data_IF_928831848961
#
_entry.id   IF_928831848961
#
_cell.length_a   1.000
_cell.length_b   1.000
_cell.length_c   1.000
_cell.angle_alpha   90.00
_cell.angle_beta   90.00
_cell.angle_gamma   90.00
#
_symmetry.space_group_name_H-M   'P 1'
#
loop_
_entity.id
_entity.type
_entity.pdbx_description
1 polymer ?
#
# COMPACT_ATOMS: atom_id res chain seq x y z
N UNK A 1 3.04 -36.07 14.71
CA UNK A 1 2.21 -35.47 13.38
C UNK A 1 2.51 -33.83 13.62
N UNK A 2 3.32 -33.47 12.57
CA UNK A 2 3.92 -32.00 12.50
C UNK A 2 3.23 -31.52 11.61
N UNK A 3 2.54 -30.13 11.76
CA UNK A 3 1.89 -29.58 11.22
C UNK A 3 2.90 -29.09 10.13
N UNK A 4 2.61 -28.81 9.20
CA UNK A 4 3.35 -27.91 7.92
C UNK A 4 2.40 -26.61 7.67
N UNK A 5 3.16 -25.57 8.55
CA UNK A 5 2.55 -24.71 8.12
C UNK A 5 2.96 -23.69 6.93
N UNK A 6 1.77 -23.85 6.06
CA UNK A 6 1.61 -22.99 5.01
C UNK A 6 2.36 -21.11 5.13
N UNK A 7 3.19 -20.81 5.13
CA UNK A 7 3.93 -19.73 5.29
C UNK A 7 4.05 -19.03 3.45
N UNK A 8 4.19 -19.78 2.34
CA UNK A 8 4.13 -19.69 1.13
C UNK A 8 3.64 -18.57 0.74
N UNK A 9 1.88 -18.35 1.00
CA UNK A 9 0.75 -17.71 0.86
C UNK A 9 1.00 -16.20 1.04
N UNK A 10 1.37 -15.79 2.68
CA UNK A 10 2.17 -14.39 3.09
C UNK A 10 2.96 -13.69 2.70
N UNK A 11 3.69 -14.10 2.15
CA UNK A 11 5.40 -13.77 1.49
C UNK A 11 5.05 -12.81 0.59
N UNK A 12 3.50 -13.47 -0.55
CA UNK A 12 3.19 -12.86 -1.96
C UNK A 12 2.44 -11.95 -2.07
N UNK A 13 1.72 -11.55 -1.10
CA UNK A 13 1.06 -9.99 -0.77
C UNK A 13 1.33 -9.06 -0.08
N UNK A 14 2.56 -9.22 0.63
CA UNK A 14 3.59 -7.84 1.68
C UNK A 14 5.01 -7.69 0.41
N UNK A 15 4.86 -8.36 -0.58
CA UNK A 15 6.26 -8.56 -1.37
C UNK A 15 5.41 -7.66 -3.05
N UNK A 16 4.21 -7.42 -3.30
CA UNK A 16 3.29 -7.22 -4.34
C UNK A 16 3.32 -5.72 -4.67
N UNK A 17 3.86 -4.87 -3.62
CA UNK A 17 3.46 -3.28 -3.33
C UNK A 17 4.54 -2.27 -3.28
N UNK A 18 5.71 -2.85 -4.16
CA UNK A 18 6.58 -1.98 -4.53
C UNK A 18 6.31 -2.23 -6.45
N UNK A 19 6.33 -1.03 -6.44
CA UNK A 19 5.94 -0.15 -7.94
C UNK A 19 6.95 0.07 -8.17
N UNK A 20 7.76 -0.23 -9.00
CA UNK A 20 8.88 0.26 -10.08
C UNK A 20 8.84 -0.11 -11.42
N UNK A 21 8.99 1.26 -12.76
CA UNK A 21 9.14 0.58 -14.07
C UNK A 21 10.64 -0.13 -14.24
N UNK A 22 10.68 -1.23 -14.14
CA UNK A 22 11.65 -2.12 -14.70
C UNK A 22 11.12 -2.62 -16.16
N UNK A 23 11.19 -2.19 -16.95
CA UNK A 23 10.90 -1.96 -18.65
C UNK A 23 11.33 -2.85 -19.36
N UNK A 24 12.06 -4.02 -18.78
CA UNK A 24 13.06 -4.80 -19.57
C UNK A 24 12.63 -6.11 -19.04
N UNK A 25 11.93 -6.52 -17.56
CA UNK A 25 11.46 -7.73 -17.19
C UNK A 25 10.69 -8.29 -17.63
N UNK A 26 9.56 -7.33 -18.36
CA UNK A 26 8.30 -8.20 -18.84
C UNK A 26 8.03 -8.74 -20.39
N UNK A 27 9.15 -7.90 -21.02
CA UNK A 27 8.76 -8.02 -22.67
C UNK A 27 9.76 -9.43 -23.09
N UNK A 28 9.38 -10.64 -23.57
CA UNK A 28 9.90 -11.47 -24.18
C UNK A 28 11.15 -11.15 -25.01
N UNK A 29 12.17 -11.91 -24.58
CA UNK A 29 13.51 -11.48 -24.88
C UNK A 29 13.11 -11.93 -26.42
N UNK A 30 14.31 -11.21 -27.09
CA UNK A 30 14.34 -11.25 -28.99
C UNK A 30 14.77 -12.72 -28.97
N UNK A 31 14.09 -13.58 -29.62
CA UNK A 31 14.42 -14.62 -30.48
C UNK A 31 15.33 -14.89 -31.59
N UNK A 32 15.42 -13.66 -31.98
CA UNK A 32 16.34 -13.57 -33.34
C UNK A 32 16.90 -11.71 -33.32
N UNK A 33 18.09 -12.59 -34.17
CA UNK A 33 19.00 -11.15 -34.69
C UNK A 33 17.92 -10.30 -35.38
N UNK A 34 17.33 -10.19 -35.29
CA UNK A 34 16.11 -8.79 -36.24
C UNK A 34 15.43 -8.33 -34.97
N UNK A 35 15.11 -8.81 -34.57
CA UNK A 35 14.57 -8.56 -33.03
C UNK A 35 15.28 -7.80 -32.17
N UNK A 36 16.33 -8.50 -32.09
CA UNK A 36 17.60 -7.24 -31.13
C UNK A 36 17.69 -6.20 -31.79
N UNK A 37 17.59 -5.78 -33.38
CA UNK A 37 18.14 -5.07 -33.92
C UNK A 37 16.75 -3.81 -33.95
N UNK A 38 15.57 -4.16 -33.96
CA UNK A 38 14.63 -3.41 -33.64
C UNK A 38 14.55 -2.84 -31.81
N UNK A 39 15.06 -3.46 -31.22
CA UNK A 39 15.06 -2.83 -29.80
C UNK A 39 15.84 -1.30 -29.54
N UNK A 40 15.18 -0.35 -29.04
CA UNK A 40 15.95 0.97 -28.75
C UNK A 40 17.45 1.26 -28.02
N UNK A 41 18.33 1.84 -28.87
CA UNK A 41 19.88 1.62 -28.57
C UNK A 41 19.83 1.85 -26.98
N UNK A 42 19.26 2.15 -25.84
CA UNK A 42 19.50 1.75 -24.18
C UNK A 42 19.42 0.32 -24.03
N UNK A 43 18.59 -0.27 -24.31
CA UNK A 43 17.92 -1.49 -24.31
C UNK A 43 19.13 -2.11 -24.51
N UNK A 44 19.41 -2.22 -25.79
CA UNK A 44 20.78 -3.16 -26.84
C UNK A 44 21.87 -3.16 -26.25
N UNK A 45 22.40 -1.79 -25.56
CA UNK A 45 23.45 -1.53 -24.97
C UNK A 45 23.01 -2.38 -23.19
N UNK A 46 21.81 -2.40 -22.29
CA UNK A 46 22.05 -3.02 -21.23
C UNK A 46 22.55 -4.55 -21.80
N UNK A 47 21.80 -5.04 -22.83
CA UNK A 47 21.70 -6.64 -23.24
C UNK A 47 23.19 -7.20 -23.90
N UNK A 48 23.68 -6.09 -24.15
CA UNK A 48 24.91 -6.45 -24.24
C UNK A 48 26.37 -6.64 -23.24
N UNK A 49 25.93 -5.64 -22.46
CA UNK A 49 27.07 -5.22 -20.99
C UNK A 49 26.20 -6.55 -20.38
N UNK A 50 25.20 -6.92 -20.07
CA UNK A 50 24.88 -8.39 -19.48
C UNK A 50 25.43 -9.81 -20.58
N UNK A 51 25.10 -10.14 -21.87
CA UNK A 51 26.10 -10.80 -22.41
C UNK A 51 27.59 -10.60 -22.20
N UNK A 52 28.18 -9.63 -22.25
CA UNK A 52 29.56 -9.69 -21.75
C UNK A 52 29.26 -9.85 -20.42
N UNK A 53 28.78 -10.12 -19.29
CA UNK A 53 29.34 -9.96 -17.95
C UNK A 53 29.16 -11.63 -17.88
N UNK A 54 27.73 -12.10 -18.32
CA UNK A 54 27.87 -13.77 -18.60
C UNK A 54 28.84 -14.26 -18.80
N UNK A 55 29.52 -13.52 -19.98
CA UNK A 55 30.05 -14.55 -20.73
C UNK A 55 31.93 -14.54 -20.15
N UNK A 56 31.74 -13.36 -18.90
CA UNK A 56 33.35 -13.56 -18.05
C UNK A 56 33.53 -14.40 -17.16
N UNK A 57 31.96 -15.17 -16.73
CA UNK A 57 31.83 -16.18 -15.84
C UNK A 57 32.48 -17.81 -16.13
N UNK A 58 32.58 -18.65 -15.20
CA UNK A 58 33.29 -19.78 -15.19
C UNK A 58 32.22 -20.44 -16.11
N UNK A 59 32.54 -21.46 -16.48
CA UNK A 59 31.43 -22.71 -17.39
C UNK A 59 30.42 -23.11 -16.49
N UNK A 60 30.95 -23.19 -15.30
CA UNK A 60 30.05 -23.96 -13.65
C UNK A 60 29.05 -22.67 -13.57
N UNK A 61 29.35 -21.69 -13.22
CA UNK A 61 28.37 -20.90 -13.01
C UNK A 61 27.16 -20.33 -13.93
N UNK A 62 27.96 -20.41 -15.56
CA UNK A 62 27.23 -20.79 -16.55
C UNK A 62 25.97 -21.48 -16.77
N UNK A 63 26.93 -22.71 -16.26
CA UNK A 63 25.30 -23.60 -16.09
C UNK A 63 25.01 -23.35 -15.12
N UNK A 64 24.89 -23.07 -13.75
CA UNK A 64 23.74 -23.07 -12.77
C UNK A 64 23.11 -21.35 -13.28
N UNK A 65 23.53 -20.73 -13.87
CA UNK A 65 22.26 -19.59 -13.98
C UNK A 65 21.28 -20.02 -15.22
N UNK A 66 21.97 -21.04 -16.11
CA UNK A 66 21.26 -21.54 -17.33
C UNK A 66 20.05 -22.59 -16.09
N UNK A 67 20.55 -23.74 -15.41
CA UNK A 67 19.90 -24.19 -14.78
C UNK A 67 18.62 -23.46 -14.04
N UNK A 68 19.50 -22.71 -13.31
CA UNK A 68 18.35 -21.97 -12.35
C UNK A 68 17.07 -21.08 -13.69
N UNK A 69 17.56 -20.19 -14.92
CA UNK A 69 16.29 -20.03 -15.45
C UNK A 69 15.84 -20.91 -16.37
N UNK A 70 15.95 -22.06 -16.18
CA UNK A 70 15.37 -23.17 -17.14
C UNK A 70 14.23 -23.42 -16.17
N UNK A 71 14.57 -23.60 -14.58
CA UNK A 71 13.65 -24.27 -13.88
C UNK A 71 12.53 -22.81 -13.25
N UNK A 72 13.10 -21.36 -13.24
CA UNK A 72 12.23 -20.58 -13.26
C UNK A 72 11.43 -20.68 -14.29
N UNK A 73 11.91 -20.78 -15.98
CA UNK A 73 11.08 -20.88 -16.78
C UNK A 73 9.84 -21.82 -16.84
N UNK A 74 10.05 -23.09 -16.35
CA UNK A 74 9.39 -24.44 -16.11
C UNK A 74 8.52 -24.32 -14.89
N UNK A 75 7.92 -23.19 -14.01
CA UNK A 75 7.32 -23.30 -13.42
C UNK A 75 6.07 -22.39 -13.07
N UNK A 76 4.98 -22.94 -12.58
CA UNK A 76 4.01 -22.32 -12.99
C UNK A 76 3.72 -21.09 -12.45
N UNK A 77 4.09 -20.81 -11.49
CA UNK A 77 3.92 -18.92 -11.44
C UNK A 77 5.45 -18.45 -11.18
N UNK A 78 5.67 -18.47 -13.05
CA UNK A 78 7.04 -17.99 -13.11
C UNK A 78 7.27 -16.70 -13.21
N UNK A 79 6.29 -16.09 -13.63
CA UNK A 79 5.81 -14.14 -13.41
C UNK A 79 5.38 -14.02 -12.14
N UNK A 80 5.04 -14.17 -10.94
CA UNK A 80 5.11 -14.01 -10.01
C UNK A 80 6.35 -14.18 -9.07
N UNK A 81 7.34 -15.36 -9.20
CA UNK A 81 8.48 -15.72 -8.64
C UNK A 81 9.54 -14.79 -9.21
N UNK A 82 9.54 -14.10 -10.78
CA UNK A 82 10.54 -13.17 -11.08
C UNK A 82 10.10 -11.58 -10.33
N UNK A 83 9.21 -11.34 -10.12
CA UNK A 83 8.13 -10.21 -9.66
C UNK A 83 9.30 -9.95 -7.81
N UNK A 84 8.71 -11.01 -6.87
CA UNK A 84 9.26 -11.40 -6.04
C UNK A 84 10.97 -11.26 -5.80
N UNK A 85 11.58 -12.25 -6.64
CA UNK A 85 12.90 -12.35 -6.98
C UNK A 85 13.89 -10.50 -6.71
N UNK A 86 12.68 -9.86 -7.94
CA UNK A 86 13.06 -8.54 -8.19
C UNK A 86 12.92 -7.58 -7.25
N UNK A 87 12.07 -7.41 -6.43
CA UNK A 87 11.59 -6.58 -5.30
C UNK A 87 12.43 -6.95 -4.29
N UNK A 88 12.66 -8.47 -4.07
CA UNK A 88 13.89 -8.91 -2.64
C UNK A 88 14.99 -8.08 -2.99
N UNK A 89 16.03 -8.57 -4.29
CA UNK A 89 16.83 -7.80 -4.73
C UNK A 89 16.86 -6.67 -4.68
N UNK A 90 16.14 -5.50 -5.11
CA UNK A 90 16.40 -4.03 -4.37
C UNK A 90 15.99 -3.94 -3.31
N UNK A 91 15.05 -4.26 -2.38
CA UNK A 91 14.92 -4.16 -1.02
C UNK A 91 16.55 -4.11 -0.64
N UNK A 92 17.05 -5.54 -0.97
CA UNK A 92 18.62 -5.68 -0.04
C UNK A 92 19.79 -4.52 -0.41
N UNK A 93 19.48 -4.05 -2.01
CA UNK A 93 20.25 -2.92 -2.47
C UNK A 93 20.04 -1.58 -1.67
N UNK A 94 18.53 -1.18 -1.24
CA UNK A 94 18.30 -0.19 0.15
C UNK A 94 18.79 -0.37 1.27
N UNK A 95 19.19 -1.29 1.11
CA UNK A 95 19.57 -1.56 2.76
C UNK A 95 21.27 -0.73 2.99
N UNK A 96 21.20 -0.48 4.19
CA UNK A 96 23.00 -0.51 4.45
C UNK A 96 23.76 -1.66 4.33
N UNK A 97 25.20 -1.37 4.34
CA UNK A 97 26.10 -2.53 3.51
C UNK A 97 26.03 -3.71 5.21
N UNK A 98 26.15 -2.97 6.14
CA UNK A 98 26.02 -3.92 7.33
C UNK A 98 25.19 -4.74 7.41
N UNK A 99 24.37 -4.11 7.13
CA UNK A 99 22.45 -4.88 7.39
C UNK A 99 22.32 -6.17 6.34
N UNK A 100 22.72 -5.40 4.94
CA UNK A 100 22.83 -6.12 4.04
C UNK A 100 23.68 -7.66 4.40
N UNK A 101 24.82 -7.36 4.65
CA UNK A 101 26.16 -8.46 4.64
C UNK A 101 25.56 -9.53 6.08
N UNK A 102 24.56 -9.13 6.91
CA UNK A 102 24.11 -9.57 7.47
C UNK A 102 23.22 -10.83 7.20
N UNK A 103 22.09 -10.23 6.56
CA UNK A 103 21.28 -10.96 6.10
C UNK A 103 21.41 -11.63 4.68
N UNK A 104 22.64 -11.21 4.28
CA UNK A 104 22.92 -12.79 2.97
C UNK A 104 23.89 -13.55 3.52
N UNK A 105 24.51 -13.68 4.90
CA UNK A 105 25.75 -14.84 5.81
C UNK A 105 24.17 -15.38 6.51
N UNK A 106 22.66 -15.03 6.53
CA UNK A 106 22.04 -16.16 7.56
C UNK A 106 21.80 -17.17 5.95
N UNK A 107 21.42 -18.26 7.32
CA UNK A 107 20.93 -19.15 6.40
C UNK A 107 19.32 -19.00 5.91
N UNK A 108 18.90 -19.57 5.07
CA UNK A 108 17.81 -19.75 4.18
C UNK A 108 16.34 -19.21 4.96
N UNK A 109 15.90 -20.89 5.89
CA UNK A 109 14.96 -20.22 6.79
C UNK A 109 15.08 -19.01 7.70
N UNK A 110 15.88 -18.44 8.38
CA UNK A 110 16.17 -17.56 9.30
C UNK A 110 16.14 -16.31 8.68
N UNK A 111 16.62 -16.31 7.16
CA UNK A 111 16.79 -14.46 6.33
C UNK A 111 15.53 -14.84 6.20
N UNK A 112 14.86 -15.80 5.37
CA UNK A 112 13.24 -15.17 5.42
C UNK A 112 12.55 -14.76 6.64
N UNK A 113 12.87 -14.86 7.82
CA UNK A 113 12.13 -14.72 8.86
C UNK A 113 12.66 -13.37 9.15
N UNK A 114 13.75 -13.35 8.94
CA UNK A 114 14.44 -11.37 9.23
C UNK A 114 13.69 -10.86 8.53
N UNK A 115 14.21 -10.96 7.02
CA UNK A 115 13.64 -10.36 6.00
C UNK A 115 11.92 -10.16 6.22
N UNK A 116 10.89 -10.91 6.61
CA UNK A 116 9.70 -10.54 7.03
C UNK A 116 9.31 -9.41 8.09
N UNK A 117 10.46 -9.73 9.19
CA UNK A 117 10.80 -8.89 10.26
C UNK A 117 10.92 -7.52 10.23
N UNK A 118 11.58 -7.05 9.05
CA UNK A 118 12.19 -6.11 8.88
C UNK A 118 10.92 -5.06 7.89
N UNK A 119 10.60 -6.06 6.73
CA UNK A 119 9.49 -5.46 6.07
C UNK A 119 8.07 -4.70 6.96
N UNK A 120 8.15 -5.81 7.43
CA UNK A 120 6.63 -5.30 8.61
C UNK A 120 7.01 -4.06 9.72
N UNK A 121 8.11 -4.10 10.03
CA UNK A 121 9.25 -3.25 10.85
C UNK A 121 9.12 -1.69 9.58
N UNK A 122 9.36 -1.70 8.81
CA UNK A 122 9.28 -0.54 8.03
C UNK A 122 7.49 -0.29 7.93
N UNK A 123 6.77 -1.28 7.49
CA UNK A 123 5.96 -0.76 6.91
C UNK A 123 4.82 0.23 8.42
N UNK A 124 5.25 -0.85 9.91
CA UNK A 124 4.75 -0.64 10.29
C UNK A 124 4.98 1.00 10.70
N UNK A 125 6.30 1.45 10.63
CA UNK A 125 6.92 2.87 10.87
C UNK A 125 6.31 4.06 9.63
N UNK A 126 6.62 3.41 8.41
CA UNK A 126 5.87 4.54 7.61
C UNK A 126 4.66 4.79 7.65
N UNK A 127 3.72 3.58 8.07
CA UNK A 127 2.05 3.41 8.89
C UNK A 127 1.98 4.59 9.82
N UNK A 128 2.66 4.12 10.90
CA UNK A 128 3.05 5.45 11.88
C UNK A 128 2.80 6.74 11.60
N UNK A 129 4.05 7.24 11.14
CA UNK A 129 4.65 8.54 9.99
C UNK A 129 3.14 9.26 9.23
N UNK A 130 2.59 8.11 8.70
CA UNK A 130 1.85 9.08 7.57
C UNK A 130 0.48 9.15 8.23
N UNK A 131 -0.17 8.25 9.31
CA UNK A 131 -1.34 8.41 10.26
C UNK A 131 -2.00 8.55 11.10
N UNK A 132 -0.90 9.00 12.07
CA UNK A 132 -0.51 9.87 13.41
C UNK A 132 -1.46 8.76 14.26
N UNK A 133 -1.04 7.51 14.15
CA UNK A 133 -2.38 6.46 15.12
C UNK A 133 -1.70 5.50 15.62
N UNK A 134 -2.12 5.23 17.09
CA UNK A 134 -1.68 4.45 17.85
C UNK A 134 -1.66 2.79 17.63
N UNK A 135 -2.46 2.65 16.29
CA UNK A 135 -2.62 1.17 15.78
C UNK A 135 -1.56 0.86 15.10
N UNK A 136 -1.99 -0.74 15.51
CA UNK A 136 -0.72 -1.65 14.39
C UNK A 136 -1.28 -1.38 13.20
N UNK A 137 -0.35 -2.07 12.75
CA UNK A 137 -0.57 -2.11 10.73
C UNK A 137 -1.79 -3.21 10.75
N UNK A 138 -1.36 -4.09 11.77
CA UNK A 138 -2.29 -5.32 11.32
C UNK A 138 -3.69 -4.99 12.14
N UNK A 139 -4.04 -4.39 13.10
CA UNK A 139 -5.12 -3.62 13.49
C UNK A 139 -5.89 -2.87 12.15
N UNK A 140 -5.05 -2.93 11.49
CA UNK A 140 -5.93 -1.79 10.09
C UNK A 140 -6.52 -2.76 8.92
N UNK A 141 -5.10 -3.56 8.74
CA UNK A 141 -5.73 -5.01 7.98
C UNK A 141 -7.02 -5.42 8.33
N UNK A 142 -7.06 -5.69 9.58
CA UNK A 142 -8.68 -6.41 9.82
C UNK A 142 -9.77 -5.19 9.83
N UNK A 143 -9.32 -4.21 10.10
CA UNK A 143 -10.47 -3.05 10.08
C UNK A 143 -10.80 -2.87 8.99
N UNK A 144 -9.76 -2.78 7.74
CA UNK A 144 -9.75 -2.45 6.67
C UNK A 144 -10.59 -3.71 5.85
N UNK A 145 -10.61 -4.98 6.37
CA UNK A 145 -11.32 -6.00 5.60
C UNK A 145 -12.53 -6.22 6.28
N UNK A 146 -12.85 -5.39 7.34
CA UNK A 146 -14.18 -5.44 8.25
C UNK A 146 -15.06 -4.32 7.10
N UNK A 147 -14.48 -3.32 7.09
CA UNK A 147 -14.54 -2.00 6.06
C UNK A 147 -14.64 -2.08 4.73
N UNK A 148 -14.39 -2.77 4.20
CA UNK A 148 -14.67 -3.20 2.95
C UNK A 148 -16.10 -4.53 2.47
N UNK A 149 -16.19 -5.12 3.46
CA UNK A 149 -17.18 -6.23 3.51
C UNK A 149 -18.10 -5.57 3.97
N UNK A 150 -18.24 -4.45 5.05
CA UNK A 150 -19.48 -3.50 4.81
C UNK A 150 -20.48 -2.74 4.17
N UNK A 151 -18.67 -1.98 3.10
CA UNK A 151 -18.96 -1.20 1.78
C UNK A 151 -19.13 -2.07 0.71
N UNK A 152 -19.08 -3.39 0.93
CA UNK A 152 -19.88 -4.38 -0.36
C UNK A 152 -21.07 -5.00 0.04
N UNK A 153 -21.86 -4.92 1.27
CA UNK A 153 -23.02 -4.74 1.38
C UNK A 153 -23.87 -3.81 1.12
N UNK A 154 -23.11 -2.30 1.22
CA UNK A 154 -23.81 -1.42 0.83
C UNK A 154 -23.67 -0.60 -0.07
N UNK A 155 -23.02 -1.44 -1.28
CA UNK A 155 -22.76 -0.74 -2.76
C UNK A 155 -23.81 -0.17 -2.88
N UNK A 156 -25.59 -0.88 -2.99
CA UNK A 156 -26.25 -0.17 -3.83
C UNK A 156 -26.85 0.63 -3.09
N UNK A 157 -27.23 0.87 -1.56
CA UNK A 157 -27.83 2.15 -0.85
C UNK A 157 -26.60 3.16 -0.48
N UNK A 158 -25.17 2.90 -1.41
CA UNK A 158 -24.11 4.03 -1.08
C UNK A 158 -24.39 4.63 -2.82
N UNK A 159 -24.56 3.68 -3.50
CA UNK A 159 -25.15 3.85 -4.79
C UNK A 159 -26.26 5.25 -5.57
N UNK A 160 -26.87 5.24 -4.37
CA UNK A 160 -28.25 5.95 -3.98
C UNK A 160 -27.75 7.21 -3.70
N UNK A 161 -27.40 7.02 -2.46
CA UNK A 161 -27.16 7.90 -1.47
C UNK A 161 -25.71 9.18 -2.42
N UNK A 162 -24.96 8.25 -2.97
CA UNK A 162 -24.08 9.11 -3.85
C UNK A 162 -24.72 10.18 -4.86
N UNK A 163 -25.77 9.94 -5.05
CA UNK A 163 -26.16 10.71 -6.34
C UNK A 163 -26.97 11.82 -4.96
N UNK A 164 -26.84 12.26 -4.08
CA UNK A 164 -27.38 12.90 -3.38
C UNK A 164 -26.65 14.04 -2.86
N UNK A 165 -25.07 13.34 -2.86
CA UNK A 165 -23.55 14.79 -2.98
C UNK A 165 -23.94 15.86 -3.68
N UNK A 166 -23.69 16.86 -3.38
CA UNK A 166 -23.87 18.52 -4.00
C UNK A 166 -22.81 18.66 -4.74
N UNK A 167 -21.64 18.37 -4.26
CA UNK A 167 -20.09 18.68 -4.25
C UNK A 167 -19.38 17.93 -5.71
N UNK A 168 -19.90 19.28 -6.86
CA UNK A 168 -19.53 18.18 -8.13
C UNK A 168 -17.97 18.08 -8.45
N UNK A 169 -17.00 18.46 -7.59
CA UNK A 169 -15.82 17.67 -7.51
C UNK A 169 -15.75 16.26 -7.04
N UNK A 170 -16.45 15.87 -5.62
CA UNK A 170 -16.66 14.74 -5.62
C UNK A 170 -17.45 14.07 -6.41
N UNK A 171 -18.29 14.28 -7.08
CA UNK A 171 -19.26 13.62 -7.89
C UNK A 171 -18.38 13.45 -9.46
N UNK A 172 -17.57 14.09 -9.48
CA UNK A 172 -16.58 14.12 -10.85
C UNK A 172 -15.64 12.50 -10.33
N UNK A 173 -15.29 12.52 -9.25
CA UNK A 173 -14.06 11.53 -8.63
C UNK A 173 -15.30 9.99 -7.96
N UNK A 174 -15.84 10.09 -8.19
CA UNK A 174 -17.02 9.28 -7.80
C UNK A 174 -17.32 8.64 -9.37
N UNK A 175 -17.43 9.52 -10.40
CA UNK A 175 -17.96 9.03 -11.59
C UNK A 175 -16.52 8.57 -12.53
N UNK A 176 -15.22 8.73 -12.06
CA UNK A 176 -14.28 8.45 -12.57
C UNK A 176 -13.51 7.49 -11.64
N UNK A 177 -14.30 6.72 -10.68
CA UNK A 177 -13.63 6.09 -9.46
C UNK A 177 -14.43 4.23 -9.90
N UNK A 178 -13.09 3.71 -10.78
CA UNK A 178 -13.93 2.47 -11.44
C UNK A 178 -14.32 0.80 -10.07
N UNK A 179 -13.52 0.72 -9.29
CA UNK A 179 -13.23 0.53 -8.33
C UNK A 179 -14.67 1.17 -7.16
N UNK A 180 -15.40 -0.29 -7.14
CA UNK A 180 -16.13 -0.22 -6.38
C UNK A 180 -16.50 0.48 -4.83
N UNK A 181 -15.16 0.29 -4.10
CA UNK A 181 -14.92 0.06 -2.58
C UNK A 181 -14.54 1.23 -2.35
N UNK A 182 -13.51 1.69 -3.76
CA UNK A 182 -12.50 2.76 -3.11
C UNK A 182 -13.76 4.23 -3.61
N UNK A 183 -14.78 3.95 -4.89
CA UNK A 183 -15.62 4.78 -4.77
C UNK A 183 -17.39 4.66 -3.67
N UNK A 184 -16.77 3.43 -2.99
CA UNK A 184 -17.77 3.72 -1.63
C UNK A 184 -17.55 4.34 -0.59
N UNK A 185 -16.34 4.30 -0.53
CA UNK A 185 -15.05 5.32 0.64
C UNK A 185 -15.73 6.33 0.34
N UNK A 186 -15.11 6.72 -1.18
CA UNK A 186 -15.40 8.08 -1.42
C UNK A 186 -16.95 8.67 -0.87
N UNK A 187 -17.72 8.54 -1.44
CA UNK A 187 -19.01 8.35 -1.03
C UNK A 187 -19.31 8.80 0.24
N UNK A 188 -19.00 7.98 1.48
CA UNK A 188 -18.93 7.99 2.65
C UNK A 188 -18.40 9.43 3.13
N UNK A 189 -17.46 9.42 2.70
CA UNK A 189 -16.35 10.83 2.94
C UNK A 189 -17.34 11.71 2.51
N UNK A 190 -17.89 12.06 1.42
CA UNK A 190 -18.19 13.28 0.59
C UNK A 190 -19.43 13.05 1.56
N UNK A 191 -20.42 12.37 1.63
CA UNK A 191 -21.52 12.51 2.58
C UNK A 191 -21.26 13.41 4.17
N UNK A 192 -20.34 12.32 4.62
CA UNK A 192 -19.64 13.17 6.54
C UNK A 192 -19.20 14.34 6.20
N UNK A 193 -18.46 14.78 5.28
CA UNK A 193 -18.16 16.29 5.01
C UNK A 193 -19.34 17.37 4.75
N UNK A 194 -19.99 16.92 3.36
CA UNK A 194 -21.23 17.47 4.06
C UNK A 194 -22.50 17.47 4.70
N UNK A 195 -22.94 16.49 5.32
CA UNK A 195 -23.81 16.49 6.25
C UNK A 195 -23.23 16.02 7.62
N UNK A 196 -21.84 16.14 8.13
CA UNK A 196 -21.45 15.81 9.47
C UNK A 196 -22.07 14.20 9.71
N UNK A 197 -22.55 14.04 11.07
CA UNK A 197 -22.10 13.22 11.81
C UNK A 197 -24.04 13.01 12.34
N UNK A 198 -24.51 14.03 11.41
CA UNK A 198 -26.30 13.98 11.85
C UNK A 198 -27.19 12.58 11.34
N UNK A 199 -26.62 12.24 10.19
CA UNK A 199 -26.98 10.78 9.54
C UNK A 199 -26.29 9.58 9.70
N UNK A 200 -25.26 9.38 10.27
CA UNK A 200 -24.60 7.92 10.41
C UNK A 200 -25.20 7.27 10.94
N UNK A 201 -26.30 7.31 12.09
CA UNK A 201 -27.26 6.18 12.02
C UNK A 201 -27.85 5.31 10.94
N UNK A 202 -28.36 6.57 9.89
CA UNK A 202 -29.45 6.04 8.87
C UNK A 202 -28.52 4.94 8.06
N UNK A 203 -27.34 5.70 7.94
CA UNK A 203 -25.99 5.12 6.81
C UNK A 203 -25.35 3.73 7.20
N UNK A 204 -25.59 3.49 9.06
CA UNK A 204 -25.03 2.47 9.45
C UNK A 204 -25.51 1.83 10.44
N UNK A 205 -27.05 1.24 10.02
CA UNK A 205 -27.98 1.12 11.04
C UNK A 205 -27.41 -0.11 11.74
N UNK A 206 -27.20 -1.22 11.34
CA UNK A 206 -26.29 -2.90 11.86
C UNK A 206 -24.86 -2.42 11.79
N UNK A 207 -24.27 -1.38 12.20
CA UNK A 207 -22.55 -1.43 12.61
C UNK A 207 -22.16 -1.93 13.88
N UNK A 208 -23.14 -2.39 14.82
CA UNK A 208 -22.77 -3.16 16.20
C UNK A 208 -22.79 -4.18 16.43
N UNK A 209 -23.65 -4.92 15.52
CA UNK A 209 -23.44 -6.28 14.87
C UNK A 209 -22.24 -7.05 14.90
N UNK A 210 -21.82 -6.71 13.78
CA UNK A 210 -20.50 -6.62 13.43
C UNK A 210 -18.94 -5.76 13.72
N UNK A 211 -20.04 -5.08 14.63
CA UNK A 211 -17.94 -5.40 15.25
C UNK A 211 -17.57 -5.74 16.62
N UNK A 212 -18.42 -6.35 17.24
CA UNK A 212 -18.09 -7.84 18.10
C UNK A 212 -16.95 -8.37 17.75
N UNK A 213 -17.07 -9.13 16.66
CA UNK A 213 -16.32 -10.01 15.71
C UNK A 213 -15.02 -9.48 15.42
N UNK A 214 -15.05 -7.98 14.67
CA UNK A 214 -13.94 -7.03 14.85
C UNK A 214 -13.13 -6.78 15.82
N UNK A 215 -13.87 -6.47 17.30
CA UNK A 215 -13.00 -6.20 18.43
C UNK A 215 -12.23 -7.46 18.75
N UNK A 216 -12.49 -8.47 18.70
CA UNK A 216 -12.34 -9.68 19.13
C UNK A 216 -10.79 -10.31 18.16
N UNK A 217 -10.53 -9.63 16.99
CA UNK A 217 -9.58 -9.24 16.14
C UNK A 217 -8.59 -8.46 16.47
N UNK A 218 -8.43 -7.43 17.37
CA UNK A 218 -7.70 -6.14 16.83
C UNK A 218 -7.02 -6.27 18.32
N UNK A 219 -5.54 -5.90 18.50
CA UNK A 219 -5.07 -5.56 19.51
C UNK A 219 -5.79 -4.85 21.02
N UNK A 220 -5.26 -5.33 21.72
CA UNK A 220 -5.44 -4.98 23.00
C UNK A 220 -5.62 -3.29 23.55
N UNK A 221 -4.57 -3.23 22.53
CA UNK A 221 -4.60 -1.13 22.64
C UNK A 221 -6.00 -0.61 21.34
N UNK A 222 -6.48 -1.14 20.53
CA UNK A 222 -7.44 -0.82 19.66
C UNK A 222 -8.73 -1.41 20.56
N UNK A 223 -8.43 -2.30 21.36
CA UNK A 223 -9.77 -2.62 22.19
C UNK A 223 -9.93 -1.30 22.89
N UNK A 224 -8.69 -0.81 23.54
CA UNK A 224 -9.01 -0.37 24.70
C UNK A 224 -9.40 1.03 24.53
N UNK A 225 -8.78 1.82 23.27
CA UNK A 225 -9.15 2.83 22.39
C UNK A 225 -10.53 3.08 22.14
N UNK A 226 -11.06 1.42 22.11
CA UNK A 226 -12.84 1.57 21.61
C UNK A 226 -13.38 2.01 22.55
N UNK A 227 -12.88 0.36 23.85
CA UNK A 227 -13.70 0.70 24.87
C UNK A 227 -13.92 2.26 25.90
N UNK A 228 -12.97 3.23 25.38
CA UNK A 228 -12.47 4.72 26.33
C UNK A 228 -13.67 5.49 25.56
N UNK A 229 -14.34 5.31 24.46
CA UNK A 229 -15.38 5.89 23.51
C UNK A 229 -16.51 6.07 24.94
N UNK A 230 -16.97 6.84 25.13
CA UNK A 230 -17.93 7.19 25.60
C UNK A 230 -19.57 7.28 25.04
N UNK A 231 -19.41 6.69 23.80
CA UNK A 231 -20.98 6.50 23.30
C UNK A 231 -20.80 5.90 22.15
N UNK A 232 -21.69 5.08 21.43
CA UNK A 232 -21.95 4.90 20.35
C UNK A 232 -21.38 5.26 19.36
N UNK A 233 -21.77 6.78 19.25
CA UNK A 233 -21.56 7.68 18.14
C UNK A 233 -20.07 7.74 18.42
N UNK A 234 -19.22 7.63 19.41
CA UNK A 234 -17.77 8.25 19.38
C UNK A 234 -16.98 6.89 18.95
N UNK A 235 -17.62 5.46 19.31
CA UNK A 235 -17.31 4.42 18.70
C UNK A 235 -17.62 3.98 17.20
N UNK A 236 -18.69 4.26 16.89
CA UNK A 236 -18.76 4.40 15.41
C UNK A 236 -17.79 5.05 14.44
N UNK A 237 -17.69 6.70 15.05
CA UNK A 237 -16.69 7.78 14.49
C UNK A 237 -15.34 7.20 14.41
N UNK A 238 -14.55 6.58 15.28
CA UNK A 238 -13.46 5.92 15.69
C UNK A 238 -13.34 4.94 15.02
N UNK A 239 -14.27 3.92 14.09
CA UNK A 239 -14.10 3.00 13.51
C UNK A 239 -14.30 3.67 11.76
N UNK A 240 -14.71 4.18 11.49
CA UNK A 240 -15.02 4.59 10.39
C UNK A 240 -13.12 6.09 9.90
N UNK A 241 -12.90 6.24 10.91
CA UNK A 241 -11.27 7.11 11.12
C UNK A 241 -10.58 6.01 10.92
N UNK A 242 -10.56 4.88 11.63
CA UNK A 242 -9.40 3.58 11.05
C UNK A 242 -10.31 2.99 9.38
N UNK A 243 -11.00 3.26 9.12
CA UNK A 243 -11.63 2.99 7.53
C UNK A 243 -11.18 3.64 6.92
N UNK A 244 -11.16 4.96 6.97
CA UNK A 244 -10.33 6.10 6.38
C UNK A 244 -9.10 5.65 6.39
N UNK A 245 -8.18 5.16 7.41
CA UNK A 245 -6.98 4.86 7.59
C UNK A 245 -6.67 4.05 6.69
N UNK A 246 -7.26 2.84 6.41
CA UNK A 246 -6.65 2.03 5.90
C UNK A 246 -7.44 2.27 4.24
N UNK A 247 -8.00 2.70 4.61
CA UNK A 247 -8.42 2.94 2.55
C UNK A 247 -7.09 4.29 2.50
N UNK A 248 -6.97 5.09 3.01
CA UNK A 248 -5.33 6.20 2.92
C UNK A 248 -4.30 5.26 2.31
N UNK A 249 -3.98 3.98 3.56
CA UNK A 249 -3.12 2.96 3.47
C UNK A 249 -3.08 2.32 1.96
N UNK A 250 -4.71 1.62 1.62
CA UNK A 250 -4.26 1.20 0.60
C UNK A 250 -4.57 2.05 -0.72
N UNK A 251 -5.24 3.39 -1.02
CA UNK A 251 -4.81 4.23 -2.11
C UNK A 251 -3.44 4.72 -2.07
N UNK A 252 -2.81 5.34 -1.03
CA UNK A 252 -1.15 5.75 -1.13
C UNK A 252 -0.17 5.62 -2.35
N UNK A 253 -0.45 3.64 -2.62
CA UNK A 253 -0.10 2.89 -3.62
C UNK A 253 -0.35 3.12 -4.79
N UNK A 254 -1.24 4.43 -5.33
CA UNK A 254 -1.49 4.12 -6.39
C UNK A 254 -1.40 5.37 -6.82
N UNK A 255 -0.86 7.10 -5.95
CA UNK A 255 -0.54 8.04 -6.38
C UNK A 255 0.52 8.21 -7.35
N UNK A 256 0.91 8.82 -7.88
CA UNK A 256 1.77 8.83 -9.38
C UNK A 256 2.71 10.19 -8.79
N UNK A 257 4.05 10.67 -8.62
CA UNK A 257 4.68 11.64 -8.60
C UNK A 257 4.29 12.53 -9.53
N UNK A 258 3.85 12.41 -10.61
CA UNK A 258 3.25 13.78 -11.66
C UNK A 258 1.97 14.31 -10.68
N UNK A 259 0.98 13.17 -10.08
CA UNK A 259 0.05 13.74 -9.27
C UNK A 259 0.51 14.59 -8.43
N UNK A 260 1.85 14.02 -7.68
CA UNK A 260 2.08 14.48 -6.08
C UNK A 260 2.56 15.59 -6.62
N UNK A 261 3.58 15.98 -7.45
CA UNK A 261 4.21 16.91 -8.07
C UNK A 261 2.57 18.45 -8.42
N UNK A 262 1.74 17.67 -9.17
CA UNK A 262 0.86 18.52 -9.36
C UNK A 262 0.33 19.36 -8.35
N UNK A 263 -0.08 18.53 -7.26
CA UNK A 263 -0.50 19.05 -5.91
C UNK A 263 0.12 19.93 -5.16
N UNK A 264 1.98 19.58 -5.32
CA UNK A 264 2.63 20.60 -4.91
C UNK A 264 2.59 21.77 -4.97
N UNK A 265 2.61 21.77 -6.58
CA UNK A 265 2.11 23.36 -7.24
C UNK A 265 0.80 23.85 -7.40
N UNK A 266 0.01 23.63 -7.07
CA UNK A 266 -1.27 24.05 -7.55
C UNK A 266 -2.42 24.14 -5.86
N UNK A 267 -1.78 23.41 -5.23
CA UNK A 267 -2.53 22.96 -4.17
C UNK A 267 -2.15 23.20 -2.76
N UNK A 268 -1.05 22.81 -2.36
CA UNK A 268 -0.47 22.65 -0.69
C UNK A 268 -0.51 24.69 -0.56
N UNK A 269 -0.71 24.82 0.58
CA UNK A 269 -0.26 26.42 0.91
C UNK A 269 1.12 27.03 1.10
N UNK A 270 1.39 27.79 0.95
CA UNK A 270 2.97 28.34 1.09
C UNK A 270 3.57 28.03 1.97
N UNK A 271 2.92 28.04 3.35
CA UNK A 271 3.29 27.47 4.64
C UNK A 271 4.19 26.22 4.71
N UNK A 272 2.91 24.82 4.31
CA UNK A 272 3.41 23.77 4.33
C UNK A 272 4.33 23.40 3.23
N UNK A 273 4.23 24.03 1.77
CA UNK A 273 5.88 24.06 0.58
C UNK A 273 6.84 24.24 1.76
N UNK A 274 7.01 25.43 2.42
CA UNK A 274 8.18 26.06 3.08
C UNK A 274 8.33 24.94 4.15
N UNK A 275 7.75 24.29 4.66
CA UNK A 275 7.39 23.52 5.83
C UNK A 275 8.49 21.95 4.85
N UNK A 276 7.94 21.94 4.18
CA UNK A 276 8.15 20.22 3.46
C UNK A 276 9.50 20.84 2.56
N UNK A 277 9.99 21.58 2.13
CA UNK A 277 11.03 22.26 1.30
C UNK A 277 12.31 22.25 2.68
N UNK A 278 12.21 22.56 3.34
CA UNK A 278 12.96 22.29 4.85
C UNK A 278 13.51 21.08 5.07
N UNK A 279 12.84 19.74 4.41
CA UNK A 279 12.83 18.28 4.76
C UNK A 279 14.57 17.59 4.37
N UNK A 280 14.74 16.64 5.35
CA UNK A 280 16.12 16.30 4.13
C UNK A 280 15.29 15.35 3.13
N UNK A 281 16.24 14.78 1.99
CA UNK A 281 15.57 14.59 0.80
C UNK A 281 14.93 13.26 0.75
N UNK A 282 14.75 12.58 1.91
CA UNK A 282 14.58 11.27 1.84
C UNK A 282 13.15 11.05 2.84
N UNK A 283 12.81 12.46 3.15
CA UNK A 283 11.67 12.75 3.84
C UNK A 283 10.58 13.51 3.03
N UNK A 284 10.98 13.96 1.98
CA UNK A 284 10.31 14.97 1.33
C UNK A 284 9.10 14.42 0.70
N UNK A 285 9.14 13.05 0.18
CA UNK A 285 8.77 11.95 -0.62
C UNK A 285 7.66 11.65 0.19
N UNK A 286 7.74 11.21 1.28
CA UNK A 286 6.55 10.53 2.24
C UNK A 286 5.83 11.91 2.85
N UNK A 287 6.96 12.77 3.29
CA UNK A 287 5.57 14.05 3.96
C UNK A 287 4.79 14.76 2.69
N UNK A 288 5.21 14.50 1.08
CA UNK A 288 4.64 15.34 0.71
C UNK A 288 2.92 14.58 0.21
N UNK A 289 3.32 12.97 0.00
CA UNK A 289 2.27 11.93 0.49
C UNK A 289 1.20 12.50 1.55
N UNK A 290 1.82 12.66 2.91
CA UNK A 290 1.23 12.99 3.71
C UNK A 290 0.04 13.94 3.73
N UNK A 291 0.98 15.13 3.21
CA UNK A 291 0.20 16.48 2.69
C UNK A 291 -1.04 16.00 1.78
N UNK A 292 -0.87 15.16 0.84
CA UNK A 292 -1.47 14.90 -0.32
C UNK A 292 -3.05 14.57 0.16
N UNK A 293 -3.06 13.62 1.22
CA UNK A 293 -4.04 13.32 1.97
C UNK A 293 -4.46 13.57 2.87
N UNK A 294 -4.15 14.29 3.80
CA UNK A 294 -4.44 15.42 4.78
C UNK A 294 -5.52 16.80 4.30
N UNK A 295 -4.57 17.17 3.07
CA UNK A 295 -5.38 17.78 2.37
C UNK A 295 -6.75 17.69 2.15
N UNK A 296 -6.66 16.20 1.36
CA UNK A 296 -8.07 16.02 1.02
C UNK A 296 -9.37 14.82 1.93
N UNK A 297 -8.29 14.88 3.37
CA UNK A 297 -9.26 14.69 4.61
C UNK A 297 -10.19 15.50 4.94
N UNK A 298 -11.18 14.64 5.13
CA UNK A 298 -12.48 15.16 5.29
C UNK A 298 -12.77 15.96 6.64
N UNK A 299 -12.85 17.74 7.00
CA UNK A 299 -13.06 18.43 7.78
C UNK A 299 -13.58 17.66 8.97
N UNK A 300 -14.70 16.27 8.81
CA UNK A 300 -15.42 15.78 10.17
C UNK A 300 -14.02 15.18 10.65
N UNK A 301 -13.32 14.39 9.90
CA UNK A 301 -12.41 13.61 10.19
C UNK A 301 -11.53 14.61 10.63
N UNK A 302 -10.91 15.46 10.49
CA UNK A 302 -9.78 16.38 10.95
C UNK A 302 -10.49 16.83 12.47
N UNK A 303 -11.48 17.22 12.57
CA UNK A 303 -11.96 17.66 14.42
C UNK A 303 -12.27 16.15 14.61
N UNK A 304 -12.38 14.96 14.54
CA UNK A 304 -12.06 13.31 14.78
C UNK A 304 -11.39 13.08 15.49
N UNK A 305 -9.69 14.09 15.12
CA UNK A 305 -8.58 13.89 15.35
C UNK A 305 -7.75 14.85 16.33
N UNK A 306 -8.56 16.46 16.02
CA UNK A 306 -8.03 17.23 16.98
C UNK A 306 -8.25 16.93 18.80
N UNK A 307 -7.35 16.69 18.95
CA UNK A 307 -7.21 16.93 20.52
C UNK A 307 -8.60 17.38 21.01
N UNK A 308 -9.16 16.47 21.92
CA UNK A 308 -10.33 17.34 22.88
C UNK A 308 -9.96 17.83 23.49
N UNK A 309 -10.03 19.51 23.34
CA UNK A 309 -9.75 20.40 24.99
C UNK A 309 -11.42 20.26 25.54
#
# INVERSE_FOLDING_TARGET
>A
MRNKWNVLPLLALILGMMNLPSVISQQPLPKTVKALQQLPPKQRNELQQKKVRFNQLSEEEKAGYREFNAKLNAAPNQQRLRAVMMTYNKWLLDLDDSLRERILAMPLEQRLQEVVHWVRQEQEQRFKELLDTNLKHDDLLQVGQWYNGWLDRQTENLAELGKSIEDKVAQKIIEQTIDARQRGTIIVFSLLREQGDMKWHDWFEDWKTDVTSLMGSLSETAQLFYASAESDQQRLQLLLRWGYYSFVAQSMQGVTDDELLEFYKSEMSREDRETLDRQQPASVIPMLRRFYFQYRMPEVIKRMLAPTE
#
